data_IF_501432923361
#
_entry.id   IF_501432923361
#
_cell.length_a   1.000
_cell.length_b   1.000
_cell.length_c   1.000
_cell.angle_alpha   90.00
_cell.angle_beta   90.00
_cell.angle_gamma   90.00
#
_symmetry.space_group_name_H-M   'P 1'
#
loop_
_entity.id
_entity.type
_entity.pdbx_description
1 polymer ?
#
# COMPACT_ATOMS: atom_id res chain seq x y z
N UNK A 1 -12.42 -10.15 25.09
CA UNK A 1 -13.38 -9.63 24.01
C UNK A 1 -14.12 -8.32 24.58
N UNK A 2 -13.53 -7.23 24.40
CA UNK A 2 -14.56 -6.41 24.94
C UNK A 2 -15.81 -5.66 23.86
N UNK A 3 -16.59 -6.28 23.62
CA UNK A 3 -18.12 -6.15 22.82
C UNK A 3 -18.68 -4.59 23.35
N UNK A 4 -17.76 -3.75 22.70
CA UNK A 4 -18.22 -2.37 22.31
C UNK A 4 -19.22 -2.43 21.43
N UNK A 5 -20.74 -2.44 21.82
CA UNK A 5 -21.77 -2.49 20.13
C UNK A 5 -20.96 -2.28 18.53
N UNK A 6 -21.19 -3.56 18.56
CA UNK A 6 -20.64 -3.97 16.69
C UNK A 6 -19.69 -2.80 16.26
N UNK A 7 -18.84 -2.84 17.25
CA UNK A 7 -17.52 -2.42 16.45
C UNK A 7 -16.35 -3.30 16.03
N UNK A 8 -16.24 -3.89 15.06
CA UNK A 8 -15.46 -4.72 14.41
C UNK A 8 -13.84 -4.24 14.07
N UNK A 9 -12.83 -4.11 14.02
CA UNK A 9 -11.78 -3.94 13.64
C UNK A 9 -11.07 -4.75 12.52
N UNK A 10 -10.71 -4.58 11.49
CA UNK A 10 -9.78 -5.43 10.56
C UNK A 10 -8.49 -5.66 11.34
N UNK A 11 -7.49 -6.64 11.60
CA UNK A 11 -6.35 -7.07 11.87
C UNK A 11 -5.38 -7.09 10.99
N UNK A 12 -4.53 -6.66 10.80
CA UNK A 12 -3.08 -6.90 9.63
C UNK A 12 -1.77 -6.69 10.36
N UNK A 13 -1.17 -8.05 10.03
CA UNK A 13 0.27 -8.60 11.02
C UNK A 13 0.82 -7.78 10.63
N UNK A 14 2.11 -6.95 11.32
CA UNK A 14 3.22 -6.36 10.75
C UNK A 14 4.31 -7.31 11.14
N UNK A 15 5.60 -7.04 10.90
CA UNK A 15 6.76 -7.73 10.88
C UNK A 15 7.12 -8.24 12.52
N UNK A 16 6.69 -7.32 13.30
CA UNK A 16 7.29 -7.85 14.65
C UNK A 16 6.02 -8.28 15.15
N UNK A 17 5.27 -8.91 14.84
CA UNK A 17 4.37 -9.92 15.54
C UNK A 17 3.09 -8.65 16.15
N UNK A 18 2.70 -7.27 15.95
CA UNK A 18 2.34 -6.78 15.85
C UNK A 18 0.56 -6.40 15.14
N UNK A 19 0.02 -5.89 14.75
CA UNK A 19 -1.14 -5.37 13.77
C UNK A 19 -1.46 -3.95 13.87
N UNK A 20 -1.50 -4.11 12.69
CA UNK A 20 -2.23 -2.99 12.38
C UNK A 20 -4.15 -3.01 12.53
N UNK A 21 -5.14 -2.07 13.09
CA UNK A 21 -6.19 -1.94 13.13
C UNK A 21 -6.82 -0.93 12.44
N UNK A 22 -7.86 -1.32 11.42
CA UNK A 22 -8.34 -0.50 11.39
C UNK A 22 -10.21 -1.10 11.27
N UNK A 23 -10.85 0.20 11.14
CA UNK A 23 -12.15 0.21 10.94
C UNK A 23 -12.69 1.41 10.16
N UNK A 24 -14.24 1.76 10.10
CA UNK A 24 -14.50 3.26 9.35
C UNK A 24 -14.14 3.96 10.44
N UNK A 25 -14.38 4.30 11.77
CA UNK A 25 -13.68 4.96 12.69
C UNK A 25 -12.24 5.25 13.50
N UNK A 26 -11.79 4.25 13.41
CA UNK A 26 -10.67 3.66 14.01
C UNK A 26 -9.56 3.55 13.31
N UNK A 27 -8.22 4.37 13.29
CA UNK A 27 -6.88 3.46 13.37
C UNK A 27 -5.85 3.26 14.03
N UNK A 28 -5.71 2.41 14.22
CA UNK A 28 -4.40 1.87 15.33
C UNK A 28 -3.54 1.13 15.16
N UNK A 29 -2.63 0.68 16.13
CA UNK A 29 -1.91 -0.36 15.99
C UNK A 29 -2.04 -0.92 17.74
N UNK A 30 -2.15 -2.60 17.43
CA UNK A 30 -1.97 -3.42 18.87
C UNK A 30 -0.69 -4.01 18.68
N UNK A 31 0.41 -4.06 19.95
CA UNK A 31 1.33 -4.18 19.95
C UNK A 31 2.58 -3.61 19.11
N UNK A 32 3.60 -4.19 18.85
CA UNK A 32 4.82 -3.44 18.21
C UNK A 32 4.57 -2.62 17.00
N UNK A 33 4.69 -1.68 16.78
CA UNK A 33 4.42 -0.96 15.41
C UNK A 33 5.97 -1.51 14.44
N UNK A 34 5.45 -1.71 13.27
CA UNK A 34 6.30 -2.32 12.21
C UNK A 34 5.54 -1.78 10.58
N UNK A 35 6.70 -2.27 9.71
CA UNK A 35 6.13 -2.44 8.57
C UNK A 35 5.73 -4.16 8.30
N UNK A 36 5.17 -4.20 6.97
CA UNK A 36 4.81 -5.80 6.79
C UNK A 36 5.52 -6.01 5.59
N UNK A 37 6.29 -6.96 5.54
CA UNK A 37 6.90 -7.91 4.20
C UNK A 37 6.63 -9.19 3.80
N UNK A 38 5.94 -9.06 3.05
CA UNK A 38 5.63 -10.60 2.04
C UNK A 38 6.28 -10.84 0.90
N UNK A 39 7.35 -11.93 1.00
CA UNK A 39 8.42 -12.36 0.23
C UNK A 39 7.74 -13.14 -0.27
N UNK A 40 7.50 -13.22 -2.21
CA UNK A 40 7.37 -14.08 -2.89
C UNK A 40 8.21 -14.86 -3.83
N UNK A 41 9.39 -14.49 -3.52
CA UNK A 41 10.96 -14.57 -4.83
C UNK A 41 10.62 -14.11 -6.40
N UNK A 42 9.72 -13.19 -6.18
CA UNK A 42 9.79 -12.27 -7.25
C UNK A 42 10.86 -11.37 -7.35
N UNK A 43 10.99 -10.56 -9.14
CA UNK A 43 12.11 -9.94 -8.83
C UNK A 43 11.70 -8.11 -8.49
N UNK A 44 9.69 -8.10 -8.66
CA UNK A 44 9.70 -6.61 -8.36
C UNK A 44 9.56 -6.91 -7.05
N UNK A 45 8.97 -5.58 -6.74
CA UNK A 45 8.10 -5.23 -5.23
C UNK A 45 7.02 -4.49 -5.43
N UNK A 46 5.89 -4.75 -5.37
CA UNK A 46 4.77 -3.42 -4.60
C UNK A 46 5.02 -2.74 -3.20
N UNK A 47 5.04 -1.36 -2.90
CA UNK A 47 4.76 -0.67 -1.90
C UNK A 47 3.94 0.21 -1.68
N UNK A 48 3.28 0.03 -0.46
CA UNK A 48 1.85 0.44 -0.47
C UNK A 48 2.44 1.41 1.29
N UNK A 49 1.15 2.50 1.38
CA UNK A 49 1.37 3.08 2.38
C UNK A 49 0.51 2.27 3.90
N UNK A 50 -0.34 1.94 3.26
CA UNK A 50 -1.66 1.17 4.32
C UNK A 50 -2.24 0.03 3.78
N UNK A 51 -2.02 -0.73 4.34
CA UNK A 51 -3.40 -2.25 4.48
C UNK A 51 -4.08 -2.37 3.45
N UNK A 52 -4.83 -1.05 3.67
CA UNK A 52 -6.16 -0.95 2.70
C UNK A 52 -6.06 -1.02 1.06
N UNK A 53 -5.49 -0.03 0.72
CA UNK A 53 -4.43 0.25 -0.27
C UNK A 53 -3.86 -1.39 -0.67
N UNK A 54 -3.33 -2.28 -0.17
CA UNK A 54 -3.04 -3.19 -0.66
C UNK A 54 -4.22 -4.49 -0.93
N UNK A 55 -5.11 -3.97 -0.13
CA UNK A 55 -6.28 -5.56 -0.60
C UNK A 55 -7.41 -4.57 -1.65
N UNK A 56 -6.82 -3.08 -1.87
CA UNK A 56 -7.63 -2.54 -3.06
C UNK A 56 -7.09 -3.21 -4.18
N UNK A 57 -5.42 -2.98 -4.21
CA UNK A 57 -4.31 -3.11 -5.46
C UNK A 57 -5.05 -5.29 -5.58
N UNK A 58 -4.49 -6.09 -4.35
CA UNK A 58 -5.20 -7.40 -4.75
C UNK A 58 -6.84 -7.74 -5.72
N UNK A 59 -7.65 -6.51 -5.03
CA UNK A 59 -9.03 -6.66 -6.00
C UNK A 59 -8.71 -6.29 -7.37
N UNK A 60 -7.94 -5.27 -7.21
CA UNK A 60 -7.66 -3.94 -9.12
C UNK A 60 -7.40 -5.67 -9.96
N UNK A 61 -6.03 -6.05 -9.10
CA UNK A 61 -5.29 -7.87 -10.09
C UNK A 61 -6.45 -8.72 -10.81
N UNK A 62 -7.16 -8.65 -9.52
CA UNK A 62 -7.80 -10.10 -9.71
C UNK A 62 -9.17 -9.32 -10.87
N UNK A 63 -9.33 -8.47 -11.23
CA UNK A 63 -10.07 -7.99 -12.13
C UNK A 63 -9.36 -7.53 -13.42
N UNK A 64 -8.71 -7.46 -13.57
CA UNK A 64 -7.48 -7.35 -14.60
C UNK A 64 -6.84 -8.34 -15.02
N UNK A 65 -7.12 -9.88 -15.24
CA UNK A 65 -6.38 -10.99 -15.15
C UNK A 65 -5.45 -10.77 -16.66
N UNK A 66 -5.88 -9.55 -17.60
CA UNK A 66 -4.65 -9.22 -18.60
C UNK A 66 -3.29 -8.71 -18.56
N UNK A 67 -3.42 -8.55 -17.04
CA UNK A 67 -1.99 -7.47 -16.75
C UNK A 67 -1.49 -8.48 -15.20
N UNK A 68 -1.04 -10.03 -16.36
CA UNK A 68 -0.32 -10.75 -15.23
C UNK A 68 0.87 -10.32 -13.99
N UNK A 69 1.44 -9.28 -14.39
CA UNK A 69 2.57 -9.08 -13.76
C UNK A 69 1.98 -8.29 -12.62
N UNK A 70 1.00 -7.75 -12.67
CA UNK A 70 0.05 -7.79 -10.97
C UNK A 70 0.98 -8.16 -10.24
N UNK A 71 0.19 -9.73 -10.26
CA UNK A 71 -0.21 -10.76 -9.45
C UNK A 71 1.53 -11.33 -9.11
N UNK A 72 3.01 -10.72 -9.90
CA UNK A 72 4.00 -11.10 -9.75
C UNK A 72 5.04 -10.43 -9.05
N UNK A 73 4.33 -9.68 -8.24
CA UNK A 73 4.76 -8.73 -7.32
C UNK A 73 5.21 -9.13 -5.50
N UNK A 74 6.07 -9.56 -4.67
CA UNK A 74 6.19 -8.93 -3.86
C UNK A 74 5.83 -7.62 -3.22
N UNK A 75 5.66 -7.98 -1.73
CA UNK A 75 4.79 -6.76 -1.36
C UNK A 75 5.55 -5.96 0.31
N UNK A 76 5.76 -4.87 0.40
CA UNK A 76 5.76 -4.22 1.15
C UNK A 76 4.56 -3.26 1.94
N UNK A 77 4.46 -3.28 3.10
CA UNK A 77 3.27 -1.69 3.56
C UNK A 77 4.04 -1.71 4.83
N UNK A 78 4.24 0.15 4.58
CA UNK A 78 5.01 0.56 5.75
C UNK A 78 4.14 0.97 6.85
N UNK A 79 2.73 0.52 6.73
CA UNK A 79 1.93 0.89 8.13
C UNK A 79 1.58 2.27 8.61
N UNK A 80 3.24 2.65 8.29
CA UNK A 80 3.35 4.42 8.72
C UNK A 80 4.16 5.27 7.89
N UNK A 81 4.50 5.90 7.54
CA UNK A 81 4.76 6.81 6.85
C UNK A 81 6.26 7.61 7.38
N UNK A 82 5.96 7.66 9.40
CA UNK A 82 6.93 7.59 9.85
C UNK A 82 8.04 6.80 10.17
N UNK A 83 7.83 5.47 9.40
CA UNK A 83 8.67 4.14 9.63
C UNK A 83 9.35 3.74 8.14
N UNK A 84 8.98 4.65 7.52
CA UNK A 84 9.05 4.36 5.75
C UNK A 84 10.73 4.14 5.96
N UNK A 85 11.72 4.78 6.64
CA UNK A 85 12.90 3.91 6.71
C UNK A 85 13.73 2.82 6.91
N UNK A 86 12.61 1.80 7.70
CA UNK A 86 12.38 0.51 7.95
C UNK A 86 12.41 -0.55 6.78
N UNK A 87 12.09 -0.04 5.91
CA UNK A 87 11.70 -0.72 4.69
C UNK A 87 12.98 -0.87 3.55
N UNK A 88 14.15 -0.08 3.95
CA UNK A 88 15.17 -0.22 3.24
C UNK A 88 16.05 -1.45 3.18
N UNK A 89 16.00 -1.82 3.61
CA UNK A 89 16.88 -3.64 3.54
C UNK A 89 15.84 -4.79 2.92
N UNK A 90 14.50 -4.04 2.94
CA UNK A 90 13.65 -5.29 2.42
C UNK A 90 13.78 -4.55 0.89
N UNK A 91 13.36 -3.57 0.43
CA UNK A 91 12.94 -2.99 -0.94
C UNK A 91 14.58 -2.98 -1.63
N UNK A 92 15.46 -3.20 -1.14
CA UNK A 92 17.03 -2.74 -1.72
C UNK A 92 17.21 -4.20 -2.07
N UNK A 93 16.81 -5.36 -2.00
CA UNK A 93 16.98 -6.62 -2.79
C UNK A 93 16.07 -6.62 -4.30
N UNK A 94 15.25 -5.60 -4.38
CA UNK A 94 14.28 -6.03 -5.76
C UNK A 94 15.25 -4.51 -6.62
N UNK A 95 15.27 -5.09 -7.99
CA UNK A 95 15.50 -4.36 -8.98
C UNK A 95 14.94 -3.37 -9.24
N UNK A 96 13.63 -3.26 -9.13
CA UNK A 96 12.56 -2.20 -9.27
C UNK A 96 11.15 -2.48 -8.26
N UNK A 97 11.05 -1.36 -7.74
CA UNK A 97 9.99 -1.06 -6.79
C UNK A 97 8.73 -0.39 -7.25
N UNK A 98 7.55 -0.63 -7.26
CA UNK A 98 6.61 0.43 -7.75
C UNK A 98 5.66 0.52 -6.35
N UNK A 99 6.13 2.15 -6.69
CA UNK A 99 5.61 2.57 -5.13
C UNK A 99 3.79 3.54 -5.12
N UNK A 100 2.95 2.56 -4.79
CA UNK A 100 1.79 3.23 -4.72
C UNK A 100 1.59 3.49 -3.52
N UNK A 101 1.86 4.93 -2.77
CA UNK A 101 2.27 5.72 -1.63
C UNK A 101 0.74 6.67 -2.04
N UNK A 102 0.30 7.40 -0.93
CA UNK A 102 -0.65 8.36 -0.98
C UNK A 102 -0.08 9.52 -1.72
N UNK A 103 -1.04 10.61 -2.08
CA UNK A 103 -0.57 11.96 -2.80
C UNK A 103 -0.63 12.81 -2.08
N UNK A 104 -0.40 12.77 -1.11
CA UNK A 104 -0.14 13.85 0.26
C UNK A 104 0.85 14.34 0.65
N UNK A 105 1.41 15.08 1.45
CA UNK A 105 2.94 16.00 1.79
C UNK A 105 3.31 14.32 2.77
N UNK A 106 2.67 13.79 3.42
CA UNK A 106 3.28 12.66 4.08
C UNK A 106 4.21 11.98 3.10
N UNK A 107 2.93 11.24 2.21
CA UNK A 107 3.49 10.57 1.01
C UNK A 107 4.34 10.23 0.56
N UNK A 108 4.31 11.85 -0.50
CA UNK A 108 5.03 12.66 -1.19
C UNK A 108 7.01 12.15 -0.22
N UNK A 109 6.95 12.83 0.94
CA UNK A 109 8.06 13.23 2.00
C UNK A 109 8.58 11.07 1.82
N UNK A 110 7.81 10.50 2.45
CA UNK A 110 7.94 9.02 2.37
C UNK A 110 8.82 8.35 0.74
N UNK A 111 8.28 8.46 0.51
CA UNK A 111 8.65 8.49 -1.30
C UNK A 111 10.38 9.09 -1.70
N UNK A 112 10.18 10.22 -1.29
CA UNK A 112 11.66 10.86 -1.40
C UNK A 112 12.07 10.62 -0.70
N UNK A 113 12.27 10.08 0.65
CA UNK A 113 12.99 9.69 1.58
C UNK A 113 13.57 8.14 1.13
N UNK A 114 12.93 7.23 1.21
CA UNK A 114 12.90 5.70 0.38
C UNK A 114 13.87 6.07 -0.89
N UNK A 115 13.14 7.21 -1.76
CA UNK A 115 14.47 7.18 -3.07
C UNK A 115 15.61 7.34 -2.85
N UNK A 116 16.13 7.84 -1.32
CA UNK A 116 17.40 8.59 -1.17
C UNK A 116 18.26 7.71 -0.40
N UNK A 117 17.38 6.55 -0.03
CA UNK A 117 18.04 5.43 0.75
C UNK A 117 18.53 4.12 -0.38
N UNK A 118 17.57 3.86 -1.27
CA UNK A 118 17.67 2.57 -2.20
C UNK A 118 19.25 3.01 -2.62
N UNK A 119 19.63 1.42 -2.94
CA UNK A 119 20.91 1.80 -3.96
C UNK A 119 20.59 2.18 -5.48
N UNK A 120 21.50 2.51 -5.91
CA UNK A 120 21.25 2.44 -7.58
C UNK A 120 20.69 1.73 -8.43
N UNK A 121 21.25 0.62 -7.61
CA UNK A 121 20.51 -0.76 -8.57
C UNK A 121 19.03 -1.00 -8.41
N UNK A 122 18.29 -0.45 -7.65
CA UNK A 122 16.95 -0.34 -7.38
C UNK A 122 16.43 0.47 -8.39
N UNK A 123 15.45 0.32 -9.18
CA UNK A 123 14.77 1.78 -9.47
C UNK A 123 13.06 2.03 -9.34
N UNK A 124 12.82 2.84 -8.61
CA UNK A 124 11.79 3.58 -7.90
C UNK A 124 10.59 3.83 -8.54
N UNK A 125 9.70 3.48 -9.12
CA UNK A 125 8.55 3.82 -10.15
C UNK A 125 7.52 4.51 -9.54
N UNK A 126 7.15 5.81 -9.20
CA UNK A 126 6.02 6.74 -8.85
C UNK A 126 4.81 5.72 -10.01
N UNK A 127 3.95 4.93 -8.73
CA UNK A 127 2.70 4.75 -9.59
C UNK A 127 1.68 5.14 -9.32
N UNK A 128 1.95 5.83 -8.36
CA UNK A 128 0.73 7.59 -7.62
C UNK A 128 0.47 8.13 -8.63
N UNK A 129 1.70 8.97 -9.26
CA UNK A 129 1.75 9.75 -9.85
C UNK A 129 1.33 9.58 -11.74
N UNK A 130 1.11 8.44 -11.92
CA UNK A 130 1.29 7.28 -13.03
C UNK A 130 -0.09 6.66 -13.27
N UNK A 131 -0.91 6.46 -12.17
CA UNK A 131 -2.39 5.57 -12.33
C UNK A 131 -3.15 6.52 -11.80
N UNK A 132 -3.08 7.37 -10.73
CA UNK A 132 -4.00 7.94 -10.28
C UNK A 132 -3.77 9.22 -9.25
N UNK A 133 -3.71 10.35 -10.26
CA UNK A 133 -2.95 11.31 -10.06
C UNK A 133 -3.75 12.42 -9.13
N UNK A 134 -4.93 12.26 -9.49
CA UNK A 134 -6.56 12.46 -9.16
C UNK A 134 -6.75 12.13 -7.52
N UNK A 135 -6.72 11.07 -7.26
CA UNK A 135 -6.85 10.67 -5.95
C UNK A 135 -5.97 10.52 -5.03
N UNK A 136 -6.45 10.61 -3.74
CA UNK A 136 -5.42 10.55 -2.68
C UNK A 136 -4.65 9.35 -2.38
N UNK A 137 -5.14 8.45 -2.40
CA UNK A 137 -4.65 6.53 -2.74
C UNK A 137 -5.40 5.73 -3.53
N UNK A 138 -4.22 4.81 -3.65
CA UNK A 138 -5.31 3.15 -4.76
C UNK A 138 -7.00 2.95 -4.05
N UNK A 139 -7.03 2.71 -2.79
CA UNK A 139 -8.27 2.78 -2.65
C UNK A 139 -9.35 3.76 -3.16
N UNK A 140 -8.98 4.87 -2.75
CA UNK A 140 -10.04 6.04 -3.68
C UNK A 140 -9.97 6.16 -5.33
N UNK A 141 -9.21 5.32 -5.31
CA UNK A 141 -8.82 5.20 -7.44
C UNK A 141 -9.94 3.83 -7.55
N UNK A 142 -9.79 2.67 -7.14
CA UNK A 142 -10.03 1.65 -7.11
C UNK A 142 -11.77 2.06 -6.99
N UNK A 143 -12.24 2.97 -6.24
CA UNK A 143 -13.77 3.30 -5.51
C UNK A 143 -13.95 3.62 -7.12
N UNK A 144 -13.35 5.05 -7.27
CA UNK A 144 -13.62 5.36 -8.67
C UNK A 144 -14.03 4.89 -9.72
N UNK A 145 -13.08 3.86 -10.15
CA UNK A 145 -13.10 3.24 -11.22
C UNK A 145 -14.60 2.29 -11.09
N UNK A 146 -15.01 1.69 -9.87
CA UNK A 146 -15.93 0.91 -9.52
C UNK A 146 -17.37 1.52 -9.78
N UNK A 147 -17.36 2.97 -9.26
CA UNK A 147 -18.66 3.23 -8.93
C UNK A 147 -19.06 3.74 -10.61
N UNK A 148 -20.52 3.20 -10.82
CA UNK A 148 -21.23 3.71 -12.25
C UNK A 148 -21.09 4.92 -12.64
N UNK A 149 -20.66 5.25 -13.55
CA UNK A 149 -21.04 6.64 -13.95
C UNK A 149 -22.40 6.99 -13.90
N UNK A 150 -22.70 7.50 -12.98
CA UNK A 150 -24.11 8.33 -13.55
C UNK A 150 -23.94 9.11 -14.38
N UNK A 151 -24.31 8.56 -15.50
CA UNK A 151 -24.53 9.20 -16.62
C UNK A 151 -25.99 10.35 -16.76
N UNK A 152 -26.17 11.24 -16.10
CA UNK A 152 -27.07 11.96 -15.88
C UNK A 152 -26.43 12.90 -17.68
N UNK A 153 -27.23 12.01 -18.62
CA UNK A 153 -27.59 12.44 -20.11
C UNK A 153 -28.58 13.71 -20.09
N UNK A 154 -28.66 14.98 -19.82
CA UNK A 154 -29.62 15.96 -20.19
C UNK A 154 -29.49 15.61 -21.41
#
# INVERSE_FOLDING_TARGET
QMCIRDRYALGFANDRSGFELRNSMFKGCANAKDITCIAGGNKSCALFEGFFDLLSFRQYAKDHPEIPELGKLDICVLNSTAIADRSKDFLSRYGKVHAFLDNDPPGREALRRIQGLLPKTTVLVNESERLYPSCNDFNEFLQKIKSPVNGREM
#
